data_IF_303510267669
#
_entry.id   IF_303510267669
#
_cell.length_a   1.000
_cell.length_b   1.000
_cell.length_c   1.000
_cell.angle_alpha   90.00
_cell.angle_beta   90.00
_cell.angle_gamma   90.00
#
_symmetry.space_group_name_H-M   'P 1'
#
loop_
_entity.id
_entity.type
_entity.pdbx_description
1 polymer ?
#
# COMPACT_ATOMS: atom_id res chain seq x y z
N UNK A 1 -17.79 -14.33 -17.46
CA UNK A 1 -17.09 -14.61 -16.70
C UNK A 1 -17.06 -14.49 -14.99
N UNK A 2 -17.16 -15.21 -13.79
CA UNK A 2 -17.53 -14.75 -12.77
C UNK A 2 -16.05 -14.66 -12.20
N UNK A 3 -16.72 -13.11 -11.31
CA UNK A 3 -15.71 -12.98 -10.42
C UNK A 3 -16.12 -13.13 -8.91
N UNK A 4 -15.75 -13.41 -7.73
CA UNK A 4 -15.92 -13.36 -6.39
C UNK A 4 -15.92 -11.62 -5.93
N UNK A 5 -16.83 -11.44 -5.00
CA UNK A 5 -17.08 -10.31 -4.81
C UNK A 5 -16.21 -9.74 -3.81
N UNK A 6 -15.42 -10.39 -2.95
CA UNK A 6 -14.46 -10.46 -2.46
C UNK A 6 -13.09 -9.87 -3.31
N UNK A 7 -12.98 -10.57 -4.23
CA UNK A 7 -12.02 -10.20 -5.17
C UNK A 7 -11.94 -8.57 -5.82
N UNK A 8 -13.64 -8.69 -6.28
CA UNK A 8 -14.06 -7.19 -6.77
C UNK A 8 -14.02 -6.23 -5.53
N UNK A 9 -14.08 -6.19 -4.19
CA UNK A 9 -13.32 -5.05 -2.98
C UNK A 9 -11.92 -5.09 -3.23
N UNK A 10 -10.94 -6.33 -3.18
CA UNK A 10 -10.17 -5.89 -3.15
C UNK A 10 -9.10 -5.05 -3.90
N UNK A 11 -9.90 -4.67 -5.23
CA UNK A 11 -9.61 -3.93 -6.05
C UNK A 11 -9.38 -2.47 -5.68
N UNK A 12 -10.11 -1.86 -4.63
CA UNK A 12 -9.91 -0.67 -3.63
C UNK A 12 -8.76 -0.73 -3.01
N UNK A 13 -8.10 -0.11 -2.85
CA UNK A 13 -7.25 0.81 -2.07
C UNK A 13 -7.81 1.48 0.01
N UNK A 14 -7.88 0.11 0.18
CA UNK A 14 -8.56 0.65 1.38
C UNK A 14 -7.60 2.27 2.28
N UNK A 15 -8.23 3.01 2.88
CA UNK A 15 -7.59 4.30 3.44
C UNK A 15 -6.80 5.34 2.57
N UNK A 16 -7.61 5.13 0.76
CA UNK A 16 -7.16 6.01 0.00
C UNK A 16 -8.19 6.64 -0.30
N UNK A 17 -9.23 7.17 0.48
CA UNK A 17 -10.41 7.61 0.75
C UNK A 17 -9.95 9.00 1.68
N UNK A 18 -9.41 10.23 0.80
CA UNK A 18 -9.10 11.24 1.69
C UNK A 18 -9.86 12.84 0.62
N UNK A 19 -9.54 13.87 1.55
CA UNK A 19 -10.16 14.90 1.10
C UNK A 19 -9.05 15.75 0.47
N UNK A 20 -8.75 16.17 -0.71
CA UNK A 20 -7.54 16.99 -1.08
C UNK A 20 -7.95 18.65 -0.90
N UNK A 21 -6.79 19.00 -1.37
CA UNK A 21 -7.26 21.11 -2.03
C UNK A 21 -8.69 21.05 -2.98
N UNK A 22 -8.27 20.21 -4.07
CA UNK A 22 -8.73 20.05 -5.13
C UNK A 22 -10.29 19.00 -5.11
N UNK A 23 -10.80 18.76 -4.19
CA UNK A 23 -12.06 18.05 -4.39
C UNK A 23 -11.70 16.36 -2.80
N UNK A 24 -12.30 15.61 -3.52
CA UNK A 24 -11.93 13.96 -2.80
C UNK A 24 -11.47 13.30 -3.80
N UNK A 25 -10.55 12.50 -3.11
CA UNK A 25 -9.87 10.90 -3.88
C UNK A 25 -10.12 9.30 -3.22
N UNK A 26 -9.87 8.85 -4.70
CA UNK A 26 -9.48 7.68 -4.05
C UNK A 26 -9.02 6.73 -4.78
N UNK A 27 -8.58 5.42 -4.27
CA UNK A 27 -7.64 4.84 -5.87
C UNK A 27 -8.19 3.23 -5.49
N UNK A 28 -7.67 2.61 -6.67
CA UNK A 28 -7.88 1.39 -7.02
C UNK A 28 -6.72 1.00 -7.55
N UNK A 29 -6.58 -0.64 -7.38
CA UNK A 29 -5.16 -0.90 -7.55
C UNK A 29 -5.85 -2.44 -8.32
N UNK A 30 -5.06 -2.67 -9.43
CA UNK A 30 -5.39 -3.79 -10.13
C UNK A 30 -5.19 -4.83 -9.28
N UNK A 31 -5.35 -5.81 -9.02
CA UNK A 31 -5.21 -7.15 -8.32
C UNK A 31 -5.82 -8.50 -8.69
N UNK A 32 -6.21 -8.41 -9.69
CA UNK A 32 -6.79 -9.52 -10.95
C UNK A 32 -5.54 -10.33 -11.55
N UNK A 33 -5.40 -10.08 -12.86
CA UNK A 33 -4.69 -9.96 -13.66
C UNK A 33 -4.28 -8.85 -14.92
N UNK A 34 -3.26 -8.75 -15.56
CA UNK A 34 -3.53 -8.28 -16.66
C UNK A 34 -4.33 -7.32 -17.46
N UNK A 35 -4.91 -6.20 -17.33
CA UNK A 35 -6.19 -5.95 -18.03
C UNK A 35 -5.61 -4.65 -18.61
N UNK A 36 -6.90 -4.22 -19.53
CA UNK A 36 -6.98 -2.63 -19.61
C UNK A 36 -8.45 -2.14 -19.27
N UNK A 37 -8.40 -0.86 -18.72
CA UNK A 37 -9.58 -0.13 -18.51
C UNK A 37 -9.94 0.54 -19.42
N UNK A 38 -11.43 0.74 -19.78
CA UNK A 38 -12.08 0.81 -20.83
C UNK A 38 -12.81 1.76 -20.64
N UNK A 39 -13.53 1.98 -19.41
CA UNK A 39 -14.19 3.47 -19.09
C UNK A 39 -14.93 3.21 -17.34
N UNK A 40 -14.70 4.40 -17.20
CA UNK A 40 -15.68 4.88 -15.83
C UNK A 40 -16.93 4.76 -16.38
N UNK A 41 -17.89 3.91 -15.43
CA UNK A 41 -19.03 3.80 -15.94
C UNK A 41 -19.77 4.70 -14.58
N UNK A 42 -19.08 4.58 -13.83
CA UNK A 42 -20.22 5.25 -11.92
C UNK A 42 -19.49 5.27 -10.51
N UNK A 43 -19.60 6.48 -10.20
CA UNK A 43 -19.61 6.65 -8.80
C UNK A 43 -20.55 6.46 -7.99
N UNK A 44 -20.81 6.40 -6.74
CA UNK A 44 -21.31 6.93 -5.68
C UNK A 44 -20.89 6.85 -4.67
N UNK A 45 -21.13 7.91 -3.68
CA UNK A 45 -20.48 8.09 -1.93
C UNK A 45 -21.56 8.52 -1.37
N UNK A 46 -22.13 7.47 -0.63
CA UNK A 46 -22.78 7.45 0.29
C UNK A 46 -24.77 7.43 -0.19
N UNK A 47 -24.23 6.96 -1.61
CA UNK A 47 -25.34 6.51 -2.26
C UNK A 47 -26.22 7.76 -3.40
N UNK A 48 -25.29 8.46 -3.11
CA UNK A 48 -25.61 9.85 -3.95
C UNK A 48 -24.49 9.75 -5.44
N UNK A 49 -25.31 9.80 -6.27
CA UNK A 49 -24.21 9.36 -7.64
C UNK A 49 -23.84 10.74 -8.10
N UNK A 50 -21.89 10.25 -8.08
CA UNK A 50 -21.55 12.01 -9.16
C UNK A 50 -21.74 11.71 -10.46
N UNK A 51 -21.41 12.86 -11.01
CA UNK A 51 -20.92 12.89 -12.73
C UNK A 51 -19.86 12.77 -12.93
N UNK A 52 -19.49 11.69 -13.41
CA UNK A 52 -18.49 11.74 -14.25
C UNK A 52 -17.67 12.71 -14.44
N UNK A 53 -17.74 13.79 -15.24
CA UNK A 53 -17.46 14.74 -15.84
C UNK A 53 -16.42 15.69 -14.42
N UNK A 54 -16.87 14.89 -13.32
CA UNK A 54 -16.36 15.91 -12.50
C UNK A 54 -14.61 14.90 -11.38
N UNK A 55 -14.78 13.89 -12.39
CA UNK A 55 -13.41 12.69 -12.37
C UNK A 55 -12.27 13.39 -13.00
N UNK A 56 -10.79 13.19 -12.97
CA UNK A 56 -9.85 12.65 -13.31
C UNK A 56 -9.61 11.33 -12.54
N UNK A 57 -9.08 10.62 -14.00
CA UNK A 57 -8.29 9.15 -13.83
C UNK A 57 -6.75 9.61 -13.80
N UNK A 58 -5.91 9.05 -12.68
CA UNK A 58 -4.75 9.69 -13.01
C UNK A 58 -3.84 8.08 -12.69
N UNK A 59 -3.35 7.34 -13.84
CA UNK A 59 -2.66 5.85 -14.19
C UNK A 59 -1.11 6.30 -14.10
N UNK A 60 -0.57 7.35 -13.26
CA UNK A 60 0.81 7.49 -12.39
C UNK A 60 1.69 8.17 -13.77
N UNK A 61 3.01 8.65 -13.78
CA UNK A 61 4.12 9.17 -14.54
C UNK A 61 3.16 10.39 -15.79
N UNK A 62 1.74 11.20 -15.19
CA UNK A 62 1.66 12.09 -15.90
C UNK A 62 0.87 11.44 -17.14
N UNK A 63 -0.05 9.80 -17.05
CA UNK A 63 -0.76 9.62 -17.53
C UNK A 63 -2.68 9.87 -16.97
N UNK A 64 -2.96 11.17 -16.93
CA UNK A 64 -3.80 11.48 -16.57
C UNK A 64 -5.17 12.12 -17.97
N UNK A 65 -6.54 11.42 -17.43
CA UNK A 65 -7.42 11.23 -18.59
C UNK A 65 -8.59 11.88 -17.42
N UNK A 66 -10.01 12.54 -18.68
CA UNK A 66 -11.18 12.83 -18.06
C UNK A 66 -11.78 11.37 -18.31
N UNK A 67 -12.66 11.07 -17.77
CA UNK A 67 -13.77 9.61 -18.29
C UNK A 67 -13.89 9.86 -19.62
N UNK A 68 -14.48 10.55 -19.97
CA UNK A 68 -14.63 11.08 -20.89
C UNK A 68 -13.84 10.37 -21.96
N UNK A 69 -12.52 10.03 -22.48
CA UNK A 69 -11.29 10.34 -22.80
C UNK A 69 -11.31 8.86 -23.10
N UNK A 70 -11.61 8.08 -21.61
CA UNK A 70 -10.99 6.77 -21.68
C UNK A 70 -12.33 6.22 -22.38
N UNK A 71 -12.09 4.63 -23.35
CA UNK A 71 -13.17 4.40 -24.18
C UNK A 71 -12.90 3.40 -25.05
N UNK A 72 -14.03 2.44 -25.46
CA UNK A 72 -13.22 0.72 -26.16
C UNK A 72 -11.94 1.08 -26.91
N UNK A 73 -12.53 2.32 -27.98
CA UNK A 73 -11.03 2.49 -28.93
C UNK A 73 -9.97 3.61 -28.56
N UNK A 74 -10.45 4.08 -27.02
CA UNK A 74 -9.00 4.91 -26.42
C UNK A 74 -9.19 4.30 -25.10
N UNK A 75 -8.63 3.42 -25.11
CA UNK A 75 -8.56 2.48 -23.63
C UNK A 75 -6.96 2.59 -23.43
N UNK A 76 -6.96 2.22 -21.71
CA UNK A 76 -5.51 2.67 -20.97
C UNK A 76 -5.16 1.32 -20.71
N UNK A 77 -3.67 1.39 -20.69
CA UNK A 77 -3.29 -0.16 -19.82
C UNK A 77 -3.49 0.00 -18.56
N UNK A 78 -3.67 -1.50 -17.93
CA UNK A 78 -4.16 -1.10 -16.20
C UNK A 78 -3.41 -2.51 -16.02
N UNK A 79 -2.17 -3.18 -15.94
CA UNK A 79 -1.76 -4.19 -16.05
C UNK A 79 -1.59 -4.62 -14.48
N UNK A 80 -1.22 -6.19 -13.79
CA UNK A 80 -1.32 -6.27 -12.73
C UNK A 80 -0.37 -5.17 -11.63
N UNK A 81 -1.46 -4.78 -10.71
CA UNK A 81 -0.71 -3.76 -9.63
C UNK A 81 -0.74 -2.50 -9.74
N UNK A 82 -0.82 -2.63 -11.22
CA UNK A 82 -1.28 -0.80 -11.43
C UNK A 82 -2.36 0.22 -10.61
N UNK A 83 -2.03 1.19 -10.56
CA UNK A 83 -3.04 2.18 -9.49
C UNK A 83 -3.56 3.16 -10.33
N UNK A 84 -4.67 3.35 -10.19
CA UNK A 84 -5.46 4.16 -10.70
C UNK A 84 -6.05 5.47 -9.77
N UNK A 85 -5.73 6.76 -9.70
CA UNK A 85 -6.27 7.51 -8.54
C UNK A 85 -6.93 8.01 -9.24
N UNK A 86 -8.53 8.15 -8.71
CA UNK A 86 -9.42 9.02 -9.05
C UNK A 86 -10.27 10.07 -8.02
N UNK A 87 -9.57 11.59 -8.77
CA UNK A 87 -9.88 12.40 -8.07
C UNK A 87 -11.01 13.07 -8.24
N UNK A 88 -12.11 13.63 -7.87
CA UNK A 88 -13.48 14.47 -7.56
C UNK A 88 -13.37 15.48 -7.60
N UNK A 89 -13.54 16.82 -8.32
CA UNK A 89 -13.76 17.80 -8.01
C UNK A 89 -15.13 17.94 -7.61
N UNK A 90 -15.58 17.64 -5.87
CA UNK A 90 -16.89 17.80 -5.16
C UNK A 90 -16.36 18.52 -4.10
N UNK A 91 -17.05 19.04 -2.94
CA UNK A 91 -17.31 19.45 -1.51
C UNK A 91 -15.96 18.47 -0.63
N UNK A 92 -15.31 18.97 0.13
CA UNK A 92 -14.71 17.54 1.00
C UNK A 92 -15.95 16.80 1.80
N UNK A 93 -15.98 15.27 1.87
CA UNK A 93 -16.48 14.29 2.70
C UNK A 93 -16.67 14.78 4.34
N UNK A 94 -17.41 14.58 4.79
CA UNK A 94 -17.62 14.62 6.82
C UNK A 94 -16.39 13.40 6.83
N UNK A 95 -16.19 13.72 8.31
CA UNK A 95 -15.67 12.97 9.00
C UNK A 95 -16.35 11.85 9.13
N UNK A 96 -15.67 10.31 9.06
CA UNK A 96 -16.25 9.20 9.32
C UNK A 96 -16.13 8.18 8.17
N UNK A 97 -17.31 7.47 8.04
CA UNK A 97 -17.61 6.19 7.46
C UNK A 97 -17.82 6.52 6.02
N UNK A 98 -18.00 6.39 4.88
CA UNK A 98 -18.33 6.56 3.49
C UNK A 98 -18.37 5.49 2.58
N UNK A 99 -19.60 5.07 2.27
CA UNK A 99 -19.73 3.97 1.68
C UNK A 99 -19.57 4.41 -0.06
N UNK A 100 -18.58 3.14 -0.79
CA UNK A 100 -18.04 4.03 -2.23
C UNK A 100 -19.18 2.95 -2.64
N UNK A 101 -19.60 3.02 -4.06
CA UNK A 101 -19.66 1.61 -5.14
C UNK A 101 -19.06 2.60 -6.56
N UNK A 102 -18.18 2.01 -7.01
CA UNK A 102 -17.58 2.07 -8.12
C UNK A 102 -18.09 1.06 -9.14
N UNK A 103 -18.32 1.47 -10.32
CA UNK A 103 -18.80 1.03 -11.55
C UNK A 103 -17.93 1.51 -12.74
N UNK A 104 -16.57 0.05 -13.43
CA UNK A 104 -15.97 0.31 -14.27
C UNK A 104 -16.08 -0.63 -15.52
N UNK A 105 -15.53 -0.35 -16.68
CA UNK A 105 -15.65 -1.66 -17.30
C UNK A 105 -13.91 -2.12 -18.06
N UNK A 106 -13.62 -2.93 -17.94
CA UNK A 106 -12.41 -3.67 -18.47
C UNK A 106 -12.50 -4.42 -19.37
N UNK A 107 -11.30 -4.86 -20.02
CA UNK A 107 -10.81 -6.33 -21.01
C UNK A 107 -10.05 -6.69 -20.03
N UNK A 108 -10.02 -8.54 -19.97
CA UNK A 108 -11.01 -9.04 -20.28
C UNK A 108 -12.40 -9.10 -19.44
N UNK A 109 -12.44 -8.69 -18.32
CA UNK A 109 -13.50 -8.56 -17.34
C UNK A 109 -14.22 -8.35 -17.33
N UNK A 110 -14.57 -7.41 -18.67
CA UNK A 110 -15.99 -6.77 -18.41
C UNK A 110 -16.35 -5.74 -17.68
N UNK A 111 -17.66 -5.74 -17.37
CA UNK A 111 -18.07 -4.51 -16.26
C UNK A 111 -17.81 -5.18 -14.74
N UNK A 112 -17.38 -4.40 -14.22
CA UNK A 112 -17.19 -4.80 -12.58
C UNK A 112 -18.01 -3.46 -11.67
N UNK A 113 -18.41 -4.25 -10.66
CA UNK A 113 -19.44 -3.01 -10.13
C UNK A 113 -19.11 -4.20 -8.56
N UNK A 114 -18.81 -2.85 -7.16
CA UNK A 114 -18.22 -3.27 -5.93
C UNK A 114 -18.70 -2.50 -5.20
N UNK A 115 -18.94 -2.41 -4.04
CA UNK A 115 -19.25 -1.38 -2.94
C UNK A 115 -17.71 -2.04 -1.56
N UNK A 116 -17.39 -0.44 -1.28
CA UNK A 116 -16.83 -0.42 -0.46
C UNK A 116 -17.11 0.53 1.12
N UNK A 117 -16.91 0.17 2.14
CA UNK A 117 -16.39 0.98 2.77
C UNK A 117 -15.58 1.32 3.54
N UNK A 118 -14.81 3.20 3.26
CA UNK A 118 -13.89 3.69 3.65
C UNK A 118 -14.08 4.90 4.41
N UNK A 119 -12.74 5.48 5.25
CA UNK A 119 -13.31 6.49 6.03
C UNK A 119 -12.33 7.79 5.87
N UNK A 120 -12.99 9.04 5.97
CA UNK A 120 -11.92 10.33 6.19
C UNK A 120 -12.04 10.40 7.51
N UNK A 121 -10.55 10.37 7.89
CA UNK A 121 -10.65 10.81 9.48
C UNK A 121 -9.70 12.76 8.93
N UNK A 122 -10.27 13.01 10.00
CA UNK A 122 -9.15 14.24 10.36
C UNK A 122 -7.66 14.03 9.78
N UNK A 123 -7.17 14.46 8.94
CA UNK A 123 -5.76 14.65 8.84
C UNK A 123 -5.49 15.70 9.99
N UNK A 124 -5.21 14.21 11.45
CA UNK A 124 -3.97 14.79 12.13
C UNK A 124 -3.37 15.76 11.45
N UNK A 125 -2.79 16.69 11.36
CA UNK A 125 -1.26 17.16 10.87
C UNK A 125 -0.29 17.05 11.82
N UNK A 126 -0.79 16.43 13.09
CA UNK A 126 0.36 16.04 13.79
C UNK A 126 0.23 14.42 14.10
N UNK A 127 0.00 14.11 12.94
CA UNK A 127 0.40 12.54 12.83
C UNK A 127 1.65 12.05 13.08
N UNK A 128 2.15 10.96 14.26
CA UNK A 128 3.69 10.96 13.78
C UNK A 128 3.46 9.75 12.96
N UNK A 129 4.14 10.20 11.47
CA UNK A 129 4.35 9.30 10.64
C UNK A 129 5.72 8.60 11.03
N UNK A 130 5.80 7.34 11.02
CA UNK A 130 7.46 6.54 10.50
C UNK A 130 7.90 6.89 9.47
N UNK A 131 9.30 7.17 9.45
CA UNK A 131 9.91 7.27 8.14
C UNK A 131 9.91 6.05 7.26
N UNK A 132 9.04 6.31 5.78
CA UNK A 132 9.59 5.09 4.84
C UNK A 132 9.97 5.41 3.81
N UNK A 133 10.55 4.50 2.92
CA UNK A 133 10.91 4.62 1.64
C UNK A 133 9.94 3.82 0.42
N UNK A 134 8.81 3.95 -0.26
CA UNK A 134 8.47 3.43 -0.76
C UNK A 134 9.52 2.28 -2.01
N UNK A 135 10.42 2.87 -2.43
CA UNK A 135 11.50 2.25 -3.21
C UNK A 135 12.23 1.32 -2.68
N UNK A 136 12.92 1.51 -1.76
CA UNK A 136 13.66 0.72 -1.01
C UNK A 136 14.13 1.08 0.29
N UNK A 137 13.20 0.20 0.84
CA UNK A 137 13.30 0.17 2.75
C UNK A 137 13.97 -0.23 3.66
N UNK A 138 15.08 -0.95 3.13
CA UNK A 138 15.74 -1.41 3.71
C UNK A 138 17.22 -1.09 3.69
N UNK A 139 17.77 0.16 3.33
CA UNK A 139 19.25 0.41 3.61
C UNK A 139 19.31 1.14 5.04
N UNK A 140 20.87 1.21 4.72
CA UNK A 140 21.41 1.77 5.82
C UNK A 140 20.73 3.44 6.43
N UNK A 141 20.77 4.24 5.23
CA UNK A 141 20.15 5.55 5.55
C UNK A 141 18.66 5.37 6.13
N UNK A 142 17.78 4.78 5.86
CA UNK A 142 16.00 4.28 6.44
C UNK A 142 16.15 4.17 7.86
N UNK A 143 17.09 3.09 7.97
CA UNK A 143 17.43 2.48 9.31
C UNK A 143 17.95 4.21 10.35
N UNK A 144 19.37 4.63 9.80
CA UNK A 144 19.48 5.56 10.70
C UNK A 144 18.23 6.64 10.21
N UNK A 145 17.53 7.01 9.74
CA UNK A 145 16.00 8.04 9.87
C UNK A 145 15.29 7.24 10.75
N UNK A 146 15.13 6.22 10.89
CA UNK A 146 14.34 5.25 11.92
C UNK A 146 15.10 5.82 13.37
N UNK A 147 16.20 5.23 13.48
CA UNK A 147 16.66 5.30 14.62
C UNK A 147 16.97 7.15 15.28
N UNK A 148 16.85 8.12 14.43
CA UNK A 148 16.74 9.26 14.79
C UNK A 148 15.33 9.88 15.51
N UNK A 149 13.92 9.41 14.53
CA UNK A 149 13.08 9.24 14.97
C UNK A 149 12.56 9.10 15.83
N UNK A 150 13.13 7.64 16.50
CA UNK A 150 12.95 6.59 17.86
C UNK A 150 13.90 7.74 18.95
N UNK A 151 14.56 7.92 18.51
CA UNK A 151 15.82 8.93 19.59
C UNK A 151 14.95 10.49 19.89
N UNK A 152 14.43 10.93 19.04
CA UNK A 152 13.84 12.14 19.22
C UNK A 152 11.81 12.08 19.76
N UNK A 153 11.45 10.87 19.41
CA UNK A 153 10.14 10.73 19.82
C UNK A 153 9.90 9.93 21.30
N UNK A 154 11.05 9.50 21.59
CA UNK A 154 11.48 8.79 22.92
C UNK A 154 11.82 9.82 24.06
N UNK A 155 12.75 10.86 23.80
CA UNK A 155 14.00 11.75 23.96
C UNK A 155 15.00 11.03 24.55
N UNK A 156 15.39 10.06 23.94
CA UNK A 156 16.83 9.16 24.49
C UNK A 156 17.93 8.92 23.34
N UNK A 157 19.04 9.04 23.76
CA UNK A 157 19.94 8.68 22.80
C UNK A 157 20.24 6.99 22.93
N UNK A 158 19.96 6.17 21.37
CA UNK A 158 19.84 5.18 21.18
C UNK A 158 21.64 5.00 21.04
N UNK A 159 22.27 3.68 22.30
CA UNK A 159 23.83 3.22 22.45
C UNK A 159 23.98 2.27 21.61
N UNK A 160 22.99 1.08 21.80
CA UNK A 160 23.78 -0.56 21.30
C UNK A 160 22.46 -0.61 20.45
N UNK A 161 21.60 -0.68 20.18
CA UNK A 161 20.45 -1.14 18.94
C UNK A 161 20.94 -0.21 17.76
N UNK A 162 21.72 0.68 17.76
CA UNK A 162 21.99 1.54 16.30
C UNK A 162 23.39 0.51 15.67
N UNK A 163 24.22 -0.11 16.33
CA UNK A 163 25.41 -1.26 16.46
C UNK A 163 25.12 -2.25 16.34
N UNK A 164 25.15 -2.47 14.81
CA UNK A 164 24.47 -4.07 14.06
C UNK A 164 26.03 -4.10 13.06
N UNK A 165 26.30 -5.76 13.10
CA UNK A 165 27.28 -5.82 11.68
C UNK A 165 27.16 -6.67 10.64
N UNK A 166 25.94 -6.26 10.33
CA UNK A 166 25.47 -7.03 8.73
C UNK A 166 24.78 -6.14 7.88
N UNK A 167 24.48 -6.47 6.44
CA UNK A 167 23.58 -5.13 5.47
C UNK A 167 21.95 -5.45 6.14
N UNK A 168 22.08 -4.34 6.34
CA UNK A 168 20.37 -4.03 6.38
C UNK A 168 19.38 -4.72 5.07
N UNK A 169 19.68 -5.00 4.23
CA UNK A 169 19.57 -5.72 3.16
C UNK A 169 19.31 -7.27 3.36
N UNK A 170 19.72 -7.68 4.22
CA UNK A 170 19.83 -8.94 4.67
C UNK A 170 18.81 -9.24 5.30
N UNK A 171 18.18 -8.64 5.79
CA UNK A 171 16.95 -8.51 7.03
C UNK A 171 15.69 -8.53 6.03
N UNK A 172 15.67 -7.94 5.22
CA UNK A 172 14.43 -8.07 4.29
C UNK A 172 13.47 -9.05 3.75
N UNK A 173 12.64 -8.83 4.55
CA UNK A 173 11.28 -9.85 4.80
C UNK A 173 11.60 -10.63 6.02
N UNK A 174 12.43 -10.47 6.58
CA UNK A 174 12.40 -10.98 8.20
C UNK A 174 11.45 -9.76 9.18
N UNK A 175 12.10 -8.29 8.89
CA UNK A 175 11.47 -7.60 9.78
C UNK A 175 10.93 -6.46 9.19
N UNK A 176 9.96 -5.31 9.39
CA UNK A 176 9.32 -4.24 8.78
C UNK A 176 10.33 -2.81 9.91
N UNK A 177 10.12 -1.77 9.10
CA UNK A 177 10.80 -0.61 9.18
C UNK A 177 12.17 -1.21 10.73
N UNK A 178 13.15 -1.56 9.67
CA UNK A 178 14.45 -2.15 10.53
C UNK A 178 15.25 -0.75 10.87
N UNK A 179 15.42 -1.10 12.33
CA UNK A 179 15.69 0.56 12.87
C UNK A 179 17.24 -0.14 13.81
N UNK A 180 17.46 -1.39 13.85
CA UNK A 180 19.07 -1.75 14.64
C UNK A 180 18.61 -3.10 15.39
N UNK A 181 19.64 -3.90 15.77
CA UNK A 181 19.36 -5.01 16.37
C UNK A 181 19.50 -5.54 17.63
N UNK A 182 19.19 -6.41 18.70
CA UNK A 182 19.21 -6.93 19.48
C UNK A 182 20.48 -7.70 19.42
N UNK A 183 21.30 -7.24 20.59
CA UNK A 183 22.35 -7.70 21.06
C UNK A 183 21.96 -9.61 22.07
N UNK A 184 21.84 -10.87 21.20
CA UNK A 184 21.61 -12.08 22.80
C UNK A 184 22.63 -12.43 22.30
N UNK A 185 23.09 -12.89 24.11
CA UNK A 185 24.28 -13.37 24.88
C UNK A 185 24.06 -14.85 23.79
N UNK A 186 25.39 -15.53 22.87
CA UNK A 186 25.31 -16.82 22.44
C UNK A 186 26.57 -17.72 23.14
N UNK A 187 26.29 -18.52 23.79
CA UNK A 187 26.93 -19.75 23.92
C UNK A 187 27.32 -20.79 23.36
N UNK A 188 27.63 -21.57 23.27
CA UNK A 188 27.90 -23.39 22.81
C UNK A 188 28.19 -24.12 23.97
N UNK A 189 27.83 -25.64 23.71
CA UNK A 189 28.10 -26.74 24.57
C UNK A 189 28.37 -27.78 23.70
N UNK A 190 29.51 -28.21 23.97
CA UNK A 190 30.25 -29.65 23.64
C UNK A 190 31.72 -29.55 24.37
N UNK A 191 32.36 -30.73 23.79
CA UNK A 191 31.57 -31.71 22.58
C UNK A 191 30.61 -32.33 23.05
N UNK A 192 29.65 -33.10 22.09
CA UNK A 192 28.77 -34.03 22.25
C UNK A 192 28.71 -34.70 21.24
N UNK A 193 29.09 -36.10 21.84
CA UNK A 193 29.16 -37.16 20.88
C UNK A 193 27.70 -37.50 20.48
N UNK A 194 27.67 -37.65 19.04
CA UNK A 194 26.95 -38.02 18.10
C UNK A 194 27.12 -38.94 17.44
N UNK A 195 25.90 -40.26 17.87
CA UNK A 195 25.92 -41.24 16.67
C UNK A 195 24.63 -41.60 16.33
N UNK A 196 24.10 -41.19 15.06
CA UNK A 196 22.80 -40.85 14.61
C UNK A 196 23.19 -41.45 13.12
N UNK A 197 21.74 -41.36 11.97
CA UNK A 197 22.16 -41.92 11.02
C UNK A 197 22.32 -40.82 9.90
N UNK A 198 21.94 -39.44 10.72
CA UNK A 198 22.19 -38.17 9.62
C UNK A 198 23.21 -37.37 10.37
N UNK A 199 23.80 -37.49 11.38
CA UNK A 199 25.09 -36.85 11.87
C UNK A 199 26.01 -37.99 12.61
N UNK A 200 27.05 -38.07 12.83
CA UNK A 200 27.84 -38.82 13.54
C UNK A 200 29.21 -38.65 13.95
N UNK A 201 29.98 -38.24 15.01
CA UNK A 201 31.02 -37.41 15.80
C UNK A 201 30.88 -36.62 16.83
N UNK A 202 31.79 -35.78 17.07
CA UNK A 202 31.84 -34.74 18.20
C UNK A 202 31.30 -33.32 17.55
N UNK A 203 30.49 -32.89 18.43
CA UNK A 203 30.01 -32.00 17.82
C UNK A 203 30.14 -30.52 18.77
N UNK A 204 30.62 -28.90 18.54
CA UNK A 204 30.11 -28.24 19.57
C UNK A 204 28.65 -26.92 19.30
#
# INVERSE_FOLDING_TARGET
MFIPSMLLKQLYTFGSLENTPNGVQFALKNRLSDATFIGLLGVKIDGNALSLEAFTLDFGRGNTFKPSQVSPDQSVEFPLRQVVTLSAAIPPLAEGKHKIEITFQSKPFGKLSFSVDDAISAEDENRVVIPRDPENDYTTEMAQRRQKFVSEAANVKLEHIPQYSFDPASVKGNIEHFTGAVQIPLGFAGPLQINGEHAQGEFL
#
